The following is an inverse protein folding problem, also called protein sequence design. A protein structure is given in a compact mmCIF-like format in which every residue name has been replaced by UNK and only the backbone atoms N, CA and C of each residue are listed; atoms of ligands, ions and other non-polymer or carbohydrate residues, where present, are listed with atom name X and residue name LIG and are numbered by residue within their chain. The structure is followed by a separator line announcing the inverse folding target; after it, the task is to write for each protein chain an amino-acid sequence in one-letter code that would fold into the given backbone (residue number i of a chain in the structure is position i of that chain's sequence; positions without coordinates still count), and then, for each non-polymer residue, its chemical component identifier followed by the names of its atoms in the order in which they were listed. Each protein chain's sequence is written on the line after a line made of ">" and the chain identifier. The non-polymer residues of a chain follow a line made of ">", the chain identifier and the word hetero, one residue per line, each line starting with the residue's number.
data_IF_082037199420
#
_entry.id   IF_082037199420
#
_cell.length_a   1.000
_cell.length_b   1.000
_cell.length_c   1.000
_cell.angle_alpha   90.00
_cell.angle_beta   90.00
_cell.angle_gamma   90.00
#
_symmetry.space_group_name_H-M   'P 1'
#
loop_
_entity.id
_entity.type
_entity.pdbx_description
1 polymer ?
#
# COMPACT_ATOMS: atom_id res chain seq x y z
N UNK A 1 11.73 -1.77 1.75
CA UNK A 1 10.46 -1.90 1.43
C UNK A 1 10.21 -3.63 1.68
N UNK A 2 10.16 -3.78 2.88
CA UNK A 2 9.76 -5.02 3.37
C UNK A 2 8.47 -5.59 2.55
N UNK A 3 8.68 -6.39 1.91
CA UNK A 3 7.32 -6.71 0.98
C UNK A 3 6.21 -7.06 2.49
N UNK A 4 4.91 -6.85 1.78
CA UNK A 4 3.63 -7.18 3.15
C UNK A 4 3.97 -8.81 3.34
N UNK A 5 4.86 -9.86 3.06
CA UNK A 5 4.54 -10.68 3.10
C UNK A 5 6.43 -11.57 3.17
N UNK A 6 6.36 -11.30 4.85
CA UNK A 6 7.30 -11.78 4.96
C UNK A 6 8.39 -12.75 4.96
N UNK A 7 8.47 -13.26 4.25
CA UNK A 7 9.05 -14.70 3.39
C UNK A 7 10.34 -14.08 2.89
N UNK A 8 11.33 -15.09 3.12
CA UNK A 8 12.92 -14.83 3.05
C UNK A 8 12.69 -14.34 1.56
N UNK A 9 13.65 -13.26 1.30
CA UNK A 9 14.22 -12.35 0.08
C UNK A 9 14.05 -14.00 -1.31
N UNK A 10 13.36 -13.70 -1.64
CA UNK A 10 13.26 -15.01 -3.26
C UNK A 10 13.96 -14.22 -4.56
N UNK A 11 14.98 -14.01 -4.02
CA UNK A 11 15.32 -13.15 -5.05
C UNK A 11 14.99 -11.90 -5.89
N UNK A 12 15.98 -11.48 -6.72
CA UNK A 12 15.35 -10.10 -7.38
C UNK A 12 14.03 -10.15 -8.57
N UNK A 13 12.70 -9.38 -7.99
CA UNK A 13 11.88 -9.76 -9.00
C UNK A 13 11.55 -8.47 -9.28
N UNK A 14 11.54 -7.89 -10.50
CA UNK A 14 10.79 -6.66 -11.42
C UNK A 14 9.77 -6.86 -11.74
N UNK A 15 8.64 -5.82 -11.15
CA UNK A 15 7.31 -5.40 -11.33
C UNK A 15 6.95 -5.05 -13.38
N UNK A 16 8.10 -4.61 -13.61
CA UNK A 16 8.08 -4.27 -14.92
C UNK A 16 8.62 -5.37 -16.09
N UNK A 17 9.78 -6.35 -15.32
CA UNK A 17 10.65 -6.88 -16.24
C UNK A 17 10.36 -8.17 -15.30
N UNK A 18 8.73 -9.34 -15.32
CA UNK A 18 8.86 -10.26 -14.61
C UNK A 18 9.41 -11.48 -15.09
N UNK A 19 10.31 -11.32 -16.32
CA UNK A 19 10.96 -12.09 -16.79
C UNK A 19 12.52 -12.26 -17.08
N UNK A 20 13.41 -13.49 -17.03
CA UNK A 20 14.75 -13.66 -17.57
C UNK A 20 15.43 -12.35 -18.61
N UNK A 21 16.38 -11.62 -18.63
CA UNK A 21 17.72 -11.65 -17.54
C UNK A 21 17.22 -10.90 -16.12
N UNK A 22 15.94 -10.12 -15.98
CA UNK A 22 15.72 -9.24 -15.49
C UNK A 22 15.33 -9.86 -13.89
N UNK A 23 14.77 -11.05 -14.01
CA UNK A 23 13.99 -11.41 -12.79
C UNK A 23 14.65 -12.57 -12.69
N UNK A 24 15.90 -12.74 -11.86
CA UNK A 24 16.90 -13.96 -11.40
C UNK A 24 16.40 -14.22 -10.04
N UNK A 25 16.35 -15.65 -10.39
CA UNK A 25 15.54 -16.43 -9.09
C UNK A 25 15.11 -17.66 -8.98
N UNK A 26 15.00 -18.67 -8.60
CA UNK A 26 14.76 -19.84 -8.36
C UNK A 26 13.54 -19.56 -7.79
N UNK A 27 12.32 -18.98 -8.33
CA UNK A 27 11.23 -18.85 -7.87
C UNK A 27 10.17 -20.13 -7.40
N UNK A 28 9.82 -20.44 -6.29
CA UNK A 28 8.71 -21.00 -6.34
C UNK A 28 7.51 -20.98 -6.89
N UNK A 29 7.40 -19.53 -6.66
CA UNK A 29 5.95 -18.72 -7.58
C UNK A 29 6.57 -17.42 -7.96
N UNK A 30 6.02 -17.64 -9.31
CA UNK A 30 5.87 -16.35 -9.98
C UNK A 30 5.40 -15.33 -9.83
N UNK A 31 5.81 -13.62 -9.48
CA UNK A 31 5.44 -13.04 -8.97
C UNK A 31 3.69 -12.57 -9.89
N UNK A 32 4.13 -12.94 -11.24
CA UNK A 32 2.95 -12.99 -12.63
C UNK A 32 2.69 -14.00 -13.14
N UNK A 33 1.93 -15.71 -12.98
CA UNK A 33 2.10 -16.35 -12.99
C UNK A 33 1.12 -16.19 -14.64
N UNK A 34 1.46 -17.20 -15.61
CA UNK A 34 0.66 -17.33 -16.54
C UNK A 34 -0.12 -16.15 -17.28
N UNK A 35 -1.21 -16.24 -17.37
CA UNK A 35 -2.14 -15.08 -18.01
C UNK A 35 -1.65 -13.60 -17.51
N UNK A 36 -1.09 -13.44 -16.59
CA UNK A 36 -0.45 -11.79 -15.95
C UNK A 36 0.50 -11.81 -16.37
N UNK A 37 1.52 -13.06 -17.11
CA UNK A 37 2.31 -12.34 -17.82
C UNK A 37 1.96 -11.29 -18.83
N UNK A 38 1.19 -11.94 -19.93
CA UNK A 38 0.53 -10.85 -20.96
C UNK A 38 -0.24 -9.28 -20.76
N UNK A 39 -0.61 -9.70 -19.47
CA UNK A 39 -1.24 -7.96 -18.89
C UNK A 39 -0.21 -7.20 -18.42
N UNK A 40 1.16 -7.39 -17.69
CA UNK A 40 2.53 -7.04 -17.55
C UNK A 40 3.18 -6.46 -18.67
N UNK A 41 3.20 -7.12 -19.83
CA UNK A 41 3.90 -6.60 -21.36
C UNK A 41 2.59 -5.60 -21.81
N UNK A 42 0.87 -5.95 -21.30
CA UNK A 42 0.21 -4.66 -21.90
C UNK A 42 0.53 -3.64 -21.61
N UNK A 43 0.76 -3.62 -19.73
CA UNK A 43 0.97 -2.48 -19.38
C UNK A 43 2.23 -1.50 -19.37
N UNK A 44 3.19 -2.32 -19.49
CA UNK A 44 4.61 -1.55 -19.64
C UNK A 44 4.30 -0.98 -21.76
N UNK A 45 3.88 -1.59 -22.80
CA UNK A 45 3.55 -0.77 -23.72
C UNK A 45 2.77 0.61 -23.71
N UNK A 46 1.58 0.49 -22.57
CA UNK A 46 0.93 1.76 -21.79
C UNK A 46 1.94 2.82 -21.52
N UNK A 47 2.28 1.80 -20.64
CA UNK A 47 3.10 3.27 -19.91
C UNK A 47 4.42 4.25 -21.43
N UNK A 48 5.24 3.22 -22.15
CA UNK A 48 5.79 3.51 -23.07
C UNK A 48 5.07 4.79 -23.94
N UNK A 49 3.82 3.94 -24.34
CA UNK A 49 3.35 5.18 -25.04
C UNK A 49 2.54 6.40 -24.89
N UNK A 50 2.42 6.07 -23.43
CA UNK A 50 2.54 7.18 -22.67
C UNK A 50 3.71 8.41 -22.51
N UNK A 51 4.69 7.96 -22.09
CA UNK A 51 6.32 8.81 -22.40
C UNK A 51 6.28 9.24 -23.69
N UNK A 52 5.96 8.51 -24.84
CA UNK A 52 5.97 9.15 -25.72
C UNK A 52 4.67 10.09 -26.01
N UNK A 53 4.33 10.10 -25.64
CA UNK A 53 2.85 11.48 -25.83
C UNK A 53 3.30 12.48 -24.67
N UNK A 54 3.82 12.25 -24.10
CA UNK A 54 4.52 13.38 -22.50
C UNK A 54 5.95 14.06 -23.73
N UNK A 55 6.61 13.42 -24.03
CA UNK A 55 7.55 13.82 -24.49
C UNK A 55 7.39 14.59 -25.65
N UNK A 56 6.02 14.08 -26.57
CA UNK A 56 5.64 14.84 -28.01
C UNK A 56 5.30 16.53 -27.33
N UNK A 57 4.50 16.04 -26.25
CA UNK A 57 3.67 17.44 -25.53
C UNK A 57 4.81 18.59 -25.47
N UNK A 58 6.10 17.54 -24.57
CA UNK A 58 6.73 18.66 -24.03
C UNK A 58 7.79 19.07 -25.08
N UNK A 59 7.90 18.51 -26.16
CA UNK A 59 8.58 19.03 -27.38
C UNK A 59 7.84 20.41 -27.55
N UNK A 60 6.45 20.29 -27.96
CA UNK A 60 5.43 21.30 -28.44
C UNK A 60 5.62 22.77 -27.02
N UNK A 61 5.22 22.35 -25.89
CA UNK A 61 4.57 22.87 -25.31
C UNK A 61 6.18 23.21 -23.97
N UNK A 62 7.33 22.96 -24.01
CA UNK A 62 8.27 23.27 -22.98
C UNK A 62 7.99 22.23 -21.86
N UNK A 63 9.19 21.25 -21.01
CA UNK A 63 9.07 20.43 -20.33
C UNK A 63 8.72 21.04 -19.16
N UNK A 64 8.95 22.31 -18.91
CA UNK A 64 8.25 23.15 -17.74
C UNK A 64 6.91 22.83 -17.27
N UNK A 65 5.93 23.04 -18.43
CA UNK A 65 4.84 23.07 -19.00
C UNK A 65 3.96 21.79 -18.53
N UNK A 66 4.99 20.59 -19.11
CA UNK A 66 4.55 19.41 -19.16
C UNK A 66 5.11 18.54 -17.23
N UNK A 67 6.05 19.35 -16.49
CA UNK A 67 6.19 18.97 -15.32
C UNK A 67 5.32 19.55 -14.73
N UNK A 68 4.63 21.21 -15.12
CA UNK A 68 3.78 21.69 -14.06
C UNK A 68 2.20 20.78 -13.59
N UNK A 69 1.74 20.82 -15.15
CA UNK A 69 0.66 19.83 -15.68
C UNK A 69 0.35 18.91 -15.55
N UNK A 70 1.34 17.85 -15.38
CA UNK A 70 1.31 16.33 -15.29
C UNK A 70 2.02 15.85 -14.34
N UNK A 71 3.55 16.25 -13.96
CA UNK A 71 4.19 15.90 -12.96
C UNK A 71 4.21 16.54 -11.62
N UNK A 72 3.42 17.84 -11.30
CA UNK A 72 2.71 17.99 -10.44
C UNK A 72 1.81 17.27 -9.67
N UNK A 73 0.71 17.19 -10.24
CA UNK A 73 -0.62 16.48 -9.82
C UNK A 73 -0.34 14.77 -9.60
N UNK A 74 1.05 14.14 -10.38
CA UNK A 74 1.00 12.75 -10.08
C UNK A 74 2.08 12.46 -9.32
N UNK A 75 2.83 14.04 -8.59
CA UNK A 75 3.67 13.27 -7.24
C UNK A 75 2.54 14.15 -5.96
N UNK A 76 1.53 14.64 -6.40
CA UNK A 76 0.72 14.67 -5.02
C UNK A 76 -0.23 13.24 -4.98
N UNK A 77 -0.57 12.46 -5.98
CA UNK A 77 -1.08 11.21 -6.44
C UNK A 77 0.42 10.11 -5.55
N UNK A 78 1.02 9.99 -5.74
CA UNK A 78 1.96 9.29 -5.69
C UNK A 78 1.86 9.38 -3.79
N UNK A 79 2.02 11.00 -3.62
CA UNK A 79 2.47 11.23 -2.12
C UNK A 79 1.27 10.61 -1.58
N UNK A 80 -0.05 10.65 -2.13
CA UNK A 80 -1.11 10.01 -1.25
C UNK A 80 -1.25 8.57 -1.27
N UNK A 81 -0.87 8.12 -2.41
CA UNK A 81 -0.59 6.96 -2.61
C UNK A 81 0.06 6.16 -1.56
N UNK A 82 1.38 6.60 -1.25
CA UNK A 82 2.46 6.25 -0.53
C UNK A 82 2.31 6.61 0.82
N UNK A 83 1.77 7.77 1.19
CA UNK A 83 0.73 7.94 2.79
C UNK A 83 0.00 7.37 3.58
N UNK A 84 -1.15 7.03 2.72
CA UNK A 84 -2.08 6.03 2.83
C UNK A 84 -1.79 4.79 2.69
N UNK A 85 -1.01 4.11 2.13
CA UNK A 85 -0.36 2.65 2.14
C UNK A 85 0.76 2.43 3.47
N UNK A 86 1.22 3.81 3.71
CA UNK A 86 2.17 3.30 4.65
C UNK A 86 1.28 3.60 6.23
N UNK A 87 0.51 4.45 6.24
CA UNK A 87 0.20 4.51 7.38
C UNK A 87 -0.69 3.75 8.22
N UNK A 88 -2.11 3.06 7.17
CA UNK A 88 -2.71 2.25 7.63
C UNK A 88 -1.57 0.72 7.67
N UNK A 89 -0.98 -0.08 7.19
CA UNK A 89 0.09 -0.83 7.38
C UNK A 89 1.10 -0.66 8.67
N UNK A 90 1.53 0.30 9.06
CA UNK A 90 2.40 0.84 9.90
C UNK A 90 2.05 1.20 11.45
N UNK A 91 1.90 0.42 12.34
CA UNK A 91 2.09 0.78 13.82
C UNK A 91 3.62 -0.08 14.50
N UNK A 92 3.83 0.86 15.44
CA UNK A 92 4.72 -0.23 16.90
C UNK A 92 3.95 -1.10 17.55
N UNK A 93 4.13 -2.34 17.26
CA UNK A 93 3.71 -3.78 17.52
C UNK A 93 2.64 -4.11 17.26
N UNK A 94 2.48 -3.59 15.75
CA UNK A 94 1.12 -4.28 15.13
C UNK A 94 2.01 -5.78 14.30
N UNK A 95 1.45 -6.87 14.65
CA UNK A 95 1.67 -8.01 14.22
C UNK A 95 2.00 -8.14 12.53
N UNK A 96 2.74 -8.70 12.11
CA UNK A 96 3.38 -9.38 10.49
C UNK A 96 3.78 -10.37 10.66
N UNK A 97 2.92 -11.29 10.32
CA UNK A 97 3.00 -12.82 9.81
C UNK A 97 3.74 -13.44 9.47
N UNK A 98 4.31 -14.39 9.97
CA UNK A 98 5.03 -15.28 8.80
C UNK A 98 4.43 -15.95 8.00
N UNK A 99 5.01 -16.40 6.59
CA UNK A 99 4.03 -17.09 5.69
C UNK A 99 2.80 -18.56 5.96
N UNK A 100 3.58 -19.23 6.87
CA UNK A 100 2.74 -20.18 7.76
C UNK A 100 1.83 -20.12 8.95
N UNK A 101 1.88 -18.71 9.46
CA UNK A 101 1.05 -18.28 10.13
C UNK A 101 -0.01 -17.20 9.86
N UNK A 102 0.58 -16.68 8.43
CA UNK A 102 -1.13 -15.88 8.06
C UNK A 102 -1.95 -16.40 7.10
N UNK A 103 -2.74 -15.88 7.68
CA UNK A 103 -4.12 -16.17 6.95
C UNK A 103 -4.99 -14.75 6.51
N UNK A 104 -5.56 -14.69 5.45
CA UNK A 104 -6.45 -13.46 5.12
C UNK A 104 -7.04 -12.61 5.93
N UNK A 105 -7.58 -13.29 6.80
CA UNK A 105 -8.25 -12.37 7.72
C UNK A 105 -7.41 -12.06 9.30
N UNK A 106 -6.35 -12.83 9.26
CA UNK A 106 -5.47 -11.57 10.43
C UNK A 106 -4.88 -10.66 9.54
N UNK A 107 -4.43 -11.22 8.33
CA UNK A 107 -3.32 -9.54 7.61
C UNK A 107 -4.61 -8.71 7.41
N UNK A 108 -5.95 -8.87 7.28
CA UNK A 108 -7.42 -7.47 7.11
C UNK A 108 -6.99 -7.16 8.34
N UNK A 109 -7.41 -8.08 9.64
CA UNK A 109 -7.91 -6.98 10.46
C UNK A 109 -6.07 -6.53 11.43
N UNK A 110 -5.09 -6.49 11.02
CA UNK A 110 -3.78 -5.61 11.30
C UNK A 110 -3.34 -4.76 10.20
N UNK A 111 -4.48 -3.84 9.47
CA UNK A 111 -4.40 -2.88 9.27
C UNK A 111 -5.45 -2.55 10.22
N UNK A 112 -4.94 -0.78 10.55
CA UNK A 112 -5.02 0.59 11.17
C UNK A 112 -5.99 1.48 10.36
N UNK A 113 -7.71 1.44 10.93
CA UNK A 113 -8.00 2.91 10.99
C UNK A 113 -7.61 4.19 11.57
N UNK A 114 -7.32 5.03 10.18
CA UNK A 114 -6.74 6.23 10.91
C UNK A 114 -7.92 7.51 10.22
N UNK A 115 -8.63 7.73 10.71
CA UNK A 115 -9.40 9.40 10.60
C UNK A 115 -8.78 10.51 9.74
N UNK A 116 -8.31 11.04 8.43
CA UNK A 116 -7.96 11.77 8.02
C UNK A 116 -8.59 13.52 8.37
N UNK A 117 -9.73 13.61 9.17
CA UNK A 117 -10.88 14.46 9.50
C UNK A 117 -11.85 14.54 8.10
N UNK A 118 -12.90 15.53 8.54
CA UNK A 118 -14.11 15.40 7.84
C UNK A 118 -13.31 15.96 6.03
N UNK A 119 -12.47 16.90 6.09
CA UNK A 119 -12.03 17.41 4.42
C UNK A 119 -11.59 15.84 3.47
N UNK A 120 -10.19 15.66 4.27
CA UNK A 120 -9.69 14.19 3.38
C UNK A 120 -10.77 12.93 3.51
N UNK A 121 -11.28 12.84 4.49
CA UNK A 121 -11.74 11.82 4.55
C UNK A 121 -12.96 11.83 3.71
N UNK A 122 -14.02 12.52 3.13
CA UNK A 122 -14.84 13.56 2.18
C UNK A 122 -14.19 12.79 0.84
N UNK A 123 -13.14 13.68 0.43
CA UNK A 123 -12.28 13.32 -0.86
C UNK A 123 -11.80 12.10 -1.35
N UNK A 124 -11.29 11.40 0.47
CA UNK A 124 -10.33 10.12 -0.65
C UNK A 124 -11.31 9.14 -0.27
N UNK A 125 -13.20 9.41 0.29
CA UNK A 125 -14.01 8.53 0.37
C UNK A 125 -13.74 7.38 1.20
N UNK A 126 -13.07 8.12 2.32
CA UNK A 126 -13.18 7.65 3.58
C UNK A 126 -12.05 6.34 3.66
N UNK A 127 -11.06 6.10 2.90
CA UNK A 127 -10.18 5.02 2.85
C UNK A 127 -9.30 5.17 4.40
N UNK A 128 -8.99 6.06 4.97
CA UNK A 128 -8.41 5.95 5.87
C UNK A 128 -9.05 5.66 7.19
N UNK A 129 -9.90 5.97 7.25
CA UNK A 129 -11.08 5.52 8.30
C UNK A 129 -12.23 4.51 8.37
N UNK A 130 -11.76 4.13 6.98
CA UNK A 130 -12.54 2.33 6.98
C UNK A 130 -11.82 1.36 6.11
N UNK A 131 -10.22 1.25 6.63
CA UNK A 131 -9.46 0.51 5.62
C UNK A 131 -9.54 -0.73 6.08
N UNK A 132 -9.92 -1.07 7.30
CA UNK A 132 -10.29 -2.52 7.83
C UNK A 132 -11.36 -2.80 7.12
N UNK A 133 -12.24 -2.14 6.61
CA UNK A 133 -13.46 -3.10 5.96
C UNK A 133 -13.19 -3.35 4.41
N UNK A 134 -12.17 -2.09 3.86
CA UNK A 134 -11.36 -2.33 2.61
C UNK A 134 -10.61 -3.95 2.56
N UNK A 135 -10.00 -3.84 3.22
CA UNK A 135 -8.94 -4.87 3.38
C UNK A 135 -10.08 -6.52 3.78
N UNK A 136 -10.87 -6.60 4.29
CA UNK A 136 -11.96 -7.38 4.67
C UNK A 136 -12.38 -7.94 3.47
N UNK A 137 -13.22 -7.08 2.63
CA UNK A 137 -13.67 -7.37 1.54
C UNK A 137 -13.75 -5.93 0.17
N UNK A 138 -12.57 -5.94 -0.38
CA UNK A 138 -12.52 -4.80 -1.42
C UNK A 138 -13.83 -4.61 -1.93
N UNK A 139 -14.70 -5.16 -2.39
CA UNK A 139 -15.76 -5.36 -3.42
C UNK A 139 -17.04 -4.37 -2.93
N UNK A 140 -16.73 -3.78 -1.30
CA UNK A 140 -17.88 -2.88 -0.51
C UNK A 140 -17.21 -1.88 -0.88
N UNK A 141 -18.53 -1.05 -1.80
CA UNK A 141 -18.30 0.37 -1.86
C UNK A 141 -18.29 1.57 -1.11
N UNK A 142 -17.69 2.60 -1.28
CA UNK A 142 -17.19 3.56 -0.20
C UNK A 142 -18.19 3.79 0.12
N UNK A 143 -19.52 4.23 0.08
CA UNK A 143 -20.64 4.62 0.57
C UNK A 143 -21.38 3.71 1.89
N UNK A 144 -21.17 2.08 1.40
CA UNK A 144 -21.05 1.42 2.62
C UNK A 144 -19.87 0.91 3.77
N UNK A 145 -18.99 1.78 2.98
CA UNK A 145 -17.75 1.10 4.25
C UNK A 145 -17.98 1.17 5.58
N UNK A 146 -18.79 2.41 5.87
CA UNK A 146 -18.69 3.04 7.49
C UNK A 146 -19.44 2.00 8.11
N UNK A 147 -20.46 1.71 7.37
CA UNK A 147 -21.55 0.47 7.75
C UNK A 147 -20.98 -0.99 8.12
N UNK A 148 -20.00 -0.84 7.01
CA UNK A 148 -19.13 -2.66 6.67
C UNK A 148 -18.30 -2.23 8.44
N UNK A 149 -17.62 -1.43 8.64
CA UNK A 149 -16.45 -1.01 9.71
C UNK A 149 -16.83 -1.34 11.56
N UNK A 150 -18.79 -0.44 11.12
CA UNK A 150 -19.31 -0.95 12.47
C UNK A 150 -19.91 -1.94 12.69
N UNK A 151 -19.81 -3.22 11.35
CA UNK A 151 -20.32 -4.29 11.55
C UNK A 151 -18.83 -5.03 12.43
N UNK A 152 -17.71 -4.78 11.73
CA UNK A 152 -16.63 -5.22 12.09
C UNK A 152 -16.19 -4.87 13.38
N UNK A 153 -16.11 -3.79 13.85
CA UNK A 153 -15.95 -3.13 15.11
C UNK A 153 -17.00 -3.86 16.31
N UNK A 154 -18.26 -4.70 15.68
CA UNK A 154 -19.19 -5.24 16.90
C UNK A 154 -18.29 -6.47 16.90
N UNK A 155 -18.31 -6.98 15.87
CA UNK A 155 -17.94 -8.67 15.58
C UNK A 155 -16.49 -8.70 15.82
N UNK A 156 -15.70 -7.73 16.01
CA UNK A 156 -14.12 -8.05 16.57
C UNK A 156 -13.56 -7.28 17.55
N UNK A 157 -14.11 -6.64 18.50
CA UNK A 157 -13.15 -5.51 19.52
C UNK A 157 -12.23 -5.29 19.73
N UNK A 158 -11.77 -6.47 19.93
CA UNK A 158 -10.57 -6.93 20.55
C UNK A 158 -9.46 -7.19 19.09
N UNK A 159 -9.93 -6.97 17.96
CA UNK A 159 -8.75 -7.56 16.86
C UNK A 159 -9.14 -5.80 15.82
N UNK A 160 -9.75 -5.06 16.50
CA UNK A 160 -10.11 -3.56 15.55
C UNK A 160 -9.25 -2.66 15.81
N UNK A 161 -8.15 -2.39 14.99
CA UNK A 161 -6.98 -1.52 15.24
C UNK A 161 -7.62 -0.12 14.62
N UNK A 162 -7.77 0.91 15.79
CA UNK A 162 -7.89 2.13 15.48
C UNK A 162 -7.42 3.39 16.59
N UNK A 163 -7.11 4.30 15.32
CA UNK A 163 -6.11 5.56 16.11
C UNK A 163 -6.31 6.70 15.59
N UNK A 164 -6.98 7.35 16.14
CA UNK A 164 -7.41 8.78 16.07
C UNK A 164 -6.53 9.75 15.94
N UNK A 165 -5.20 9.88 16.06
CA UNK A 165 -4.34 10.79 15.59
C UNK A 165 -4.09 11.44 14.86
N UNK A 166 -3.96 12.55 14.40
CA UNK A 166 -4.26 13.52 13.47
C UNK A 166 -2.87 13.25 12.55
N UNK A 167 -3.59 13.04 11.27
CA UNK A 167 -2.73 13.27 9.93
C UNK A 167 -0.95 13.34 10.28
N UNK A 168 -0.89 14.54 10.42
CA UNK A 168 0.67 15.08 10.60
C UNK A 168 1.46 14.15 11.78
N UNK A 169 0.85 14.00 12.58
CA UNK A 169 1.09 13.52 13.77
C UNK A 169 1.77 11.96 13.84
N UNK A 170 0.86 11.31 13.13
CA UNK A 170 0.83 9.99 13.02
C UNK A 170 1.68 9.96 12.17
N UNK A 171 2.09 11.07 10.77
CA UNK A 171 2.93 10.80 10.21
C UNK A 171 4.81 11.15 10.96
N UNK A 172 4.74 11.82 11.30
CA UNK A 172 6.00 11.71 12.16
C UNK A 172 5.87 10.88 13.00
N UNK A 173 4.94 10.38 14.20
CA UNK A 173 5.73 9.10 15.11
C UNK A 173 5.80 8.08 14.37
N UNK A 174 4.75 7.56 13.30
CA UNK A 174 5.51 6.62 12.63
C UNK A 174 6.95 6.32 11.72
N UNK A 175 7.61 7.69 11.39
CA UNK A 175 8.58 7.99 10.68
C UNK A 175 9.91 7.64 11.56
N UNK A 176 9.33 8.17 12.91
CA UNK A 176 10.16 8.16 13.98
C UNK A 176 10.48 7.20 14.66
N UNK A 177 9.27 6.31 15.36
CA UNK A 177 9.06 5.57 16.20
C UNK A 177 9.41 4.11 15.54
N UNK A 178 8.76 3.68 14.23
CA UNK A 178 8.52 2.72 13.22
C UNK A 178 10.24 2.40 12.96
N UNK A 179 11.36 2.34 13.26
CA UNK A 179 12.59 2.32 12.93
C UNK A 179 13.53 0.92 12.44
N UNK A 180 12.80 -0.42 13.09
CA UNK A 180 13.54 -1.36 13.32
C UNK A 180 12.38 -2.55 12.99
N UNK A 181 12.89 -3.52 13.11
CA UNK A 181 11.66 -4.77 12.80
C UNK A 181 12.40 -5.88 13.40
N UNK A 182 11.98 -6.03 14.93
CA UNK A 182 11.99 -7.43 15.33
C UNK A 182 11.24 -8.68 15.27
N UNK A 183 11.83 -9.90 15.92
CA UNK A 183 10.91 -10.96 15.52
C UNK A 183 10.07 -10.95 16.80
N UNK A 184 9.32 -11.53 16.69
CA UNK A 184 8.54 -12.23 18.27
C UNK A 184 8.07 -13.41 18.26
N UNK A 185 8.48 -14.12 18.36
CA UNK A 185 8.03 -15.52 18.27
C UNK A 185 7.23 -15.60 16.44
N UNK A 186 6.74 -15.96 15.90
CA UNK A 186 5.80 -16.21 14.51
C UNK A 186 5.66 -15.16 14.28
N UNK A 187 6.19 -13.91 14.61
CA UNK A 187 5.46 -12.63 13.79
C UNK A 187 6.34 -11.60 14.29
N UNK A 188 6.60 -10.70 13.01
CA UNK A 188 7.28 -9.73 13.02
C UNK A 188 6.66 -8.25 13.76
N UNK A 189 7.15 -7.48 14.49
CA UNK A 189 6.46 -5.96 15.01
C UNK A 189 7.72 -4.93 14.43
N UNK A 190 7.11 -3.64 13.95
CA UNK A 190 7.74 -2.64 13.82
C UNK A 190 8.18 -2.23 15.64
N UNK A 191 9.94 -1.59 16.03
CA UNK A 191 9.57 -1.38 17.21
C UNK A 191 10.57 0.30 16.95
N UNK A 192 10.44 0.86 17.98
CA UNK A 192 11.05 2.32 18.11
C UNK A 192 12.50 1.54 18.53
N UNK A 193 13.13 3.02 18.02
CA UNK A 193 14.85 2.77 18.34
C UNK A 193 15.18 3.20 19.73
N UNK A 194 15.61 2.75 20.73
CA UNK A 194 15.61 3.45 22.06
C UNK A 194 16.66 4.36 22.03
#
# INVERSE_FOLDING_TARGET
>A
MVGATGGPSRGVTSHFFPHPPFSTGEQKTDLFPGKWKKKVWLSDVGIVAMVGVLAAWASKAGATTVAALYGGPLMVVNAWLVLITWLQHTEVDVPHFEAENWSFIKGALHTVDRPYGKVLDFLHHRIGSTHVAHHVDCTIPHYHALEATNAIKAAFPQHYLYDPTPLPQATWRLATQCAGVEKRGDMHVFVSKE
#
